data_IF_544356788444
#
_entry.id   IF_544356788444
#
_cell.length_a   1.000
_cell.length_b   1.000
_cell.length_c   1.000
_cell.angle_alpha   90.00
_cell.angle_beta   90.00
_cell.angle_gamma   90.00
#
_symmetry.space_group_name_H-M   'P 1'
#
loop_
_entity.id
_entity.type
_entity.pdbx_description
1 polymer ?
#
# COMPACT_ATOMS: atom_id res chain seq x y z
N UNK A 1 8.39 -32.44 -9.63
CA UNK A 1 7.66 -31.17 -9.03
C UNK A 1 9.17 -31.01 -8.05
N UNK A 2 8.97 -29.71 -8.07
CA UNK A 2 7.46 -28.63 -7.52
C UNK A 2 7.88 -27.00 -8.25
N UNK A 3 7.03 -26.64 -8.56
CA UNK A 3 7.02 -25.08 -9.47
C UNK A 3 7.44 -24.40 -7.92
N UNK A 4 8.46 -23.12 -8.02
CA UNK A 4 8.56 -22.45 -7.73
C UNK A 4 7.35 -21.53 -7.71
N UNK A 5 6.42 -21.31 -7.14
CA UNK A 5 5.37 -20.26 -7.04
C UNK A 5 6.32 -18.67 -6.91
N UNK A 6 6.53 -17.77 -7.69
CA UNK A 6 6.81 -16.94 -8.06
C UNK A 6 5.63 -15.71 -7.42
N UNK A 7 6.12 -15.37 -5.99
CA UNK A 7 5.28 -14.82 -5.23
C UNK A 7 5.39 -12.86 -5.70
N UNK A 8 4.07 -12.62 -5.73
CA UNK A 8 4.24 -11.36 -6.99
C UNK A 8 4.63 -10.28 -5.46
N UNK A 9 3.88 -10.37 -4.15
CA UNK A 9 4.70 -9.67 -3.33
C UNK A 9 6.06 -9.85 -2.96
N UNK A 10 7.14 -9.80 -3.24
CA UNK A 10 8.57 -9.45 -2.72
C UNK A 10 8.78 -8.19 -2.09
N UNK A 11 9.29 -8.41 -0.72
CA UNK A 11 9.67 -7.39 -0.11
C UNK A 11 10.19 -5.78 -0.72
N UNK A 12 10.88 -5.86 -1.36
CA UNK A 12 11.92 -5.15 -2.09
C UNK A 12 11.64 -4.37 -2.98
N UNK A 13 10.11 -4.92 -3.65
CA UNK A 13 9.54 -4.56 -4.66
C UNK A 13 8.53 -3.15 -3.85
N UNK A 14 8.48 -3.19 -2.38
CA UNK A 14 7.57 -2.21 -1.87
C UNK A 14 8.58 -1.27 -1.69
N UNK A 15 9.97 -1.51 -1.48
CA UNK A 15 11.02 -0.81 -1.32
C UNK A 15 11.40 0.41 -2.43
N UNK A 16 11.73 -0.34 -3.28
CA UNK A 16 12.45 0.11 -4.50
C UNK A 16 11.80 1.51 -5.02
N UNK A 17 12.60 2.45 -4.41
CA UNK A 17 12.53 3.82 -5.61
C UNK A 17 12.62 4.14 -7.19
N UNK A 18 11.63 4.21 -7.98
CA UNK A 18 11.78 4.61 -9.28
C UNK A 18 10.54 3.36 -10.17
N UNK A 19 9.79 3.08 -9.48
CA UNK A 19 8.58 2.06 -10.36
C UNK A 19 7.36 3.24 -10.80
N UNK A 20 7.18 4.06 -12.12
CA UNK A 20 6.43 4.69 -12.46
C UNK A 20 5.19 4.09 -12.16
N UNK A 21 3.71 4.66 -11.09
CA UNK A 21 2.48 3.67 -10.68
C UNK A 21 2.90 2.70 -10.19
N UNK A 22 3.51 2.59 -8.71
CA UNK A 22 3.42 1.47 -7.79
C UNK A 22 2.04 1.80 -6.80
N UNK A 23 1.10 1.52 -7.45
CA UNK A 23 -0.17 1.07 -6.77
C UNK A 23 -0.12 -0.12 -5.52
N UNK A 24 0.44 -0.98 -5.95
CA UNK A 24 0.55 -1.74 -4.17
C UNK A 24 0.95 -0.75 -3.49
N UNK A 25 2.53 -0.05 -3.50
CA UNK A 25 3.15 0.62 -2.34
C UNK A 25 1.42 1.69 -1.98
N UNK A 26 1.02 2.67 -2.62
CA UNK A 26 0.57 3.39 -2.14
C UNK A 26 -1.15 3.01 -1.63
N UNK A 27 -1.53 1.77 -2.18
CA UNK A 27 -2.77 0.94 -1.23
C UNK A 27 -2.06 -0.19 0.10
N UNK A 28 -0.87 -0.01 0.37
CA UNK A 28 0.10 -0.83 1.74
C UNK A 28 0.23 0.38 2.30
N UNK A 29 0.36 1.89 1.80
CA UNK A 29 0.56 2.89 2.14
C UNK A 29 -0.98 3.35 2.92
N UNK A 30 -2.15 3.85 2.17
CA UNK A 30 -3.50 3.46 2.50
C UNK A 30 -4.04 2.96 3.38
N UNK A 31 -3.74 1.63 3.26
CA UNK A 31 -4.05 0.35 4.84
C UNK A 31 -3.27 0.99 5.79
N UNK A 32 -1.91 1.04 5.65
CA UNK A 32 -1.13 1.07 7.03
C UNK A 32 -1.69 2.78 7.98
N UNK A 33 -2.02 3.25 7.10
CA UNK A 33 -2.63 4.65 7.79
C UNK A 33 -4.03 4.48 8.17
N UNK A 34 -5.11 3.91 7.50
CA UNK A 34 -6.38 3.93 7.92
C UNK A 34 -6.27 2.55 9.13
N UNK A 35 -4.96 1.78 9.26
CA UNK A 35 -5.63 0.52 10.63
C UNK A 35 -4.62 1.07 11.62
N UNK A 36 -3.62 2.06 11.43
CA UNK A 36 -2.79 2.17 13.06
C UNK A 36 -3.04 3.91 13.07
N UNK A 37 -3.50 4.65 11.81
CA UNK A 37 -3.80 6.25 12.42
C UNK A 37 -2.28 6.85 12.65
N UNK A 38 -1.07 5.87 12.04
CA UNK A 38 0.43 7.11 12.23
C UNK A 38 0.46 8.04 11.24
N UNK A 39 0.97 8.72 11.84
CA UNK A 39 2.11 10.31 11.17
C UNK A 39 1.91 9.64 9.95
N UNK A 40 2.07 10.96 8.89
CA UNK A 40 2.84 10.51 7.62
C UNK A 40 4.24 10.75 7.58
N UNK A 41 4.75 10.93 8.46
CA UNK A 41 6.52 11.16 8.57
C UNK A 41 6.72 9.92 9.30
N UNK A 42 6.16 8.88 10.59
CA UNK A 42 6.39 7.63 10.81
C UNK A 42 6.36 6.86 9.75
N UNK A 43 5.24 6.55 9.06
CA UNK A 43 5.32 5.91 8.00
C UNK A 43 6.03 5.96 7.01
N UNK A 44 6.04 7.66 6.49
CA UNK A 44 7.43 7.92 6.04
C UNK A 44 8.91 6.91 6.04
N UNK A 45 9.33 7.02 7.08
CA UNK A 45 10.08 6.16 7.48
C UNK A 45 10.21 4.60 7.03
N UNK A 46 8.81 4.10 7.14
CA UNK A 46 9.18 2.43 6.81
C UNK A 46 8.88 2.44 5.63
N UNK A 47 8.42 3.34 4.78
CA UNK A 47 8.11 3.28 3.39
C UNK A 47 9.36 3.71 2.38
N UNK A 48 10.77 3.67 2.83
CA UNK A 48 11.72 3.92 2.43
C UNK A 48 12.38 5.41 2.38
N UNK A 49 12.21 6.00 3.68
CA UNK A 49 12.38 7.37 3.23
C UNK A 49 11.50 8.10 2.86
N UNK A 50 10.14 8.46 2.75
CA UNK A 50 9.34 8.92 1.77
C UNK A 50 9.05 10.24 2.89
N UNK A 51 8.96 11.28 2.02
CA UNK A 51 8.45 12.47 3.27
C UNK A 51 7.26 12.61 3.56
N UNK A 52 6.65 12.88 5.03
CA UNK A 52 5.59 12.95 4.97
C UNK A 52 4.44 13.47 4.25
N UNK A 53 4.99 14.83 3.65
CA UNK A 53 4.29 15.20 2.51
C UNK A 53 4.05 14.29 1.49
N UNK A 54 4.60 13.65 0.84
CA UNK A 54 4.82 12.40 -0.14
C UNK A 54 3.90 11.50 0.46
N UNK A 55 3.71 10.70 1.91
CA UNK A 55 3.15 9.81 2.38
C UNK A 55 1.35 10.34 2.25
N UNK A 56 1.20 11.66 2.06
CA UNK A 56 -0.27 11.74 1.99
C UNK A 56 -0.46 12.44 1.08
N UNK A 57 0.18 12.79 -0.08
CA UNK A 57 -0.05 12.68 -1.69
C UNK A 57 -0.36 11.47 -2.18
N UNK A 58 0.10 10.00 -1.68
CA UNK A 58 -0.19 8.87 -1.95
C UNK A 58 -1.62 8.12 -1.32
N UNK A 59 -1.48 8.53 0.05
CA UNK A 59 -2.97 8.42 0.50
C UNK A 59 -3.77 8.96 -0.06
N UNK A 60 -4.09 10.10 0.31
CA UNK A 60 -5.08 10.91 -0.97
C UNK A 60 -5.39 10.55 -2.08
N UNK A 61 -4.19 9.81 -3.27
CA UNK A 61 -4.16 9.19 -4.81
C UNK A 61 -5.18 8.05 -4.35
N UNK A 62 -5.08 7.11 -3.66
CA UNK A 62 -6.09 6.17 -3.22
C UNK A 62 -7.39 6.21 -3.05
N UNK A 63 -7.19 7.52 -1.84
CA UNK A 63 -8.77 7.84 -1.43
C UNK A 63 -9.65 8.18 -2.77
N UNK A 64 -9.03 8.96 -3.37
CA UNK A 64 -10.05 9.86 -4.56
C UNK A 64 -10.17 8.14 -5.08
N UNK A 65 -9.10 7.56 -5.99
CA UNK A 65 -9.09 6.62 -6.38
C UNK A 65 -10.57 5.46 -6.29
N UNK A 66 -10.82 5.02 -5.16
CA UNK A 66 -11.64 3.91 -4.59
C UNK A 66 -13.32 4.72 -4.30
N UNK A 67 -13.07 6.26 -4.18
CA UNK A 67 -14.32 6.60 -4.89
C UNK A 67 -15.13 6.13 -6.02
N UNK A 68 -14.39 6.04 -7.06
CA UNK A 68 -15.01 5.90 -8.40
C UNK A 68 -14.28 4.22 -9.28
N UNK A 69 -13.81 3.53 -8.48
CA UNK A 69 -12.88 2.13 -8.37
C UNK A 69 -13.72 1.39 -7.87
N UNK A 70 -14.77 0.51 -7.53
CA UNK A 70 -15.50 -0.12 -6.91
C UNK A 70 -14.82 -1.03 -7.32
N UNK A 71 -14.26 -2.15 -7.85
CA UNK A 71 -13.26 -3.06 -8.25
C UNK A 71 -11.92 -2.88 -6.72
N UNK A 72 -11.01 -1.95 -7.12
CA UNK A 72 -10.43 -1.63 -6.57
C UNK A 72 -10.83 -1.48 -4.81
N UNK A 73 -11.64 -0.84 -4.62
CA UNK A 73 -12.62 -0.42 -3.14
C UNK A 73 -12.47 -2.19 -2.96
N UNK A 74 -13.55 -3.38 -3.56
CA UNK A 74 -13.33 -4.53 -2.86
C UNK A 74 -11.78 -5.11 -2.68
N UNK A 75 -10.92 -4.81 -3.63
CA UNK A 75 -9.73 -5.39 -3.71
C UNK A 75 -9.06 -5.16 -2.20
N UNK A 76 -9.30 -4.06 -1.56
CA UNK A 76 -8.42 -3.22 -0.55
C UNK A 76 -8.97 -3.77 0.60
N UNK A 77 -10.15 -3.83 0.42
CA UNK A 77 -11.48 -4.74 1.72
C UNK A 77 -11.17 -5.67 2.03
N UNK A 78 -10.88 -6.85 0.66
CA UNK A 78 -10.49 -8.64 0.84
C UNK A 78 -8.95 -8.47 1.52
N UNK A 79 -8.45 -7.39 1.28
CA UNK A 79 -6.47 -7.30 1.86
C UNK A 79 -6.72 -6.84 3.56
N UNK A 80 -7.60 -5.62 3.38
CA UNK A 80 -7.80 -5.93 5.25
C UNK A 80 -8.15 -6.71 5.80
N UNK A 81 -9.39 -7.33 5.39
CA UNK A 81 -10.04 -8.33 6.29
C UNK A 81 -9.56 -9.92 6.49
N UNK A 82 -8.18 -9.94 5.61
CA UNK A 82 -6.84 -11.34 5.46
C UNK A 82 -5.92 -10.82 6.66
N UNK A 83 -5.61 -9.08 6.62
CA UNK A 83 -4.46 -8.88 7.68
C UNK A 83 -5.45 -8.88 9.08
N UNK A 84 -6.83 -8.80 9.27
CA UNK A 84 -7.64 -8.88 10.50
C UNK A 84 -7.82 -9.94 11.00
N UNK A 85 -8.13 -11.01 10.13
CA UNK A 85 -8.53 -12.41 10.31
C UNK A 85 -7.38 -13.60 9.98
N UNK A 86 -6.23 -12.64 10.38
CA UNK A 86 -4.81 -13.96 10.47
C UNK A 86 -4.79 -13.84 11.68
#
# INVERSE_FOLDING_TARGET
MSQAIENPFNDETILQKGKKRNIARDVAIYLSREMTGESGVALGYYFGGISGAGITTRYNHIAQKIQNDHSLLNQINRIRDKIINN
#
